data_IF_144765607765
#
_entry.id   IF_144765607765
#
_cell.length_a   1.000
_cell.length_b   1.000
_cell.length_c   1.000
_cell.angle_alpha   90.00
_cell.angle_beta   90.00
_cell.angle_gamma   90.00
#
_symmetry.space_group_name_H-M   'P 1'
#
loop_
_entity.id
_entity.type
_entity.pdbx_description
1 polymer ?
#
# COMPACT_ATOMS: atom_id res chain seq x y z
N UNK A 1 11.05 13.19 -3.81
CA UNK A 1 10.49 11.73 -4.77
C UNK A 1 11.77 10.92 -4.43
N UNK A 2 13.00 11.24 -4.10
CA UNK A 2 13.78 10.12 -3.86
C UNK A 2 13.71 8.34 -2.94
N UNK A 3 12.99 9.00 -2.09
CA UNK A 3 13.01 8.54 -0.90
C UNK A 3 11.57 7.43 -1.36
N UNK A 4 10.42 7.88 -2.06
CA UNK A 4 9.81 7.50 -2.61
C UNK A 4 10.23 5.95 -3.73
N UNK A 5 11.19 6.30 -4.11
CA UNK A 5 12.14 6.10 -5.61
C UNK A 5 13.02 4.61 -4.79
N UNK A 6 13.10 5.02 -3.24
CA UNK A 6 13.48 4.08 -2.60
C UNK A 6 12.70 2.83 -1.90
N UNK A 7 11.70 3.42 -1.53
CA UNK A 7 10.60 2.45 -0.98
C UNK A 7 10.04 1.53 -2.24
N UNK A 8 9.53 2.26 -3.12
CA UNK A 8 9.01 1.33 -4.62
C UNK A 8 10.53 0.10 -5.12
N UNK A 9 11.21 0.38 -5.17
CA UNK A 9 12.69 -0.38 -4.65
C UNK A 9 12.83 -1.36 -4.09
N UNK A 10 12.33 -1.09 -2.99
CA UNK A 10 12.27 -2.39 -1.62
C UNK A 10 10.81 -3.14 -1.80
N UNK A 11 9.87 -2.57 -2.23
CA UNK A 11 8.58 -3.36 -2.48
C UNK A 11 8.48 -4.19 -3.79
N UNK A 12 9.33 -3.76 -4.68
CA UNK A 12 9.82 -4.49 -5.35
C UNK A 12 10.07 -6.16 -5.35
N UNK A 13 11.45 -5.26 -5.00
CA UNK A 13 12.72 -6.90 -4.64
C UNK A 13 11.80 -7.63 -3.25
N UNK A 14 11.10 -6.93 -2.28
CA UNK A 14 10.24 -7.92 -0.71
C UNK A 14 9.64 -8.65 -1.90
N UNK A 15 8.63 -8.29 -2.90
CA UNK A 15 7.36 -9.57 -3.38
C UNK A 15 8.21 -10.16 -4.56
N UNK A 16 9.35 -9.97 -4.93
CA UNK A 16 10.41 -11.40 -5.62
C UNK A 16 10.89 -12.08 -4.86
N UNK A 17 11.03 -11.84 -3.79
CA UNK A 17 11.62 -12.60 -2.50
C UNK A 17 10.03 -13.65 -1.96
N UNK A 18 9.18 -12.82 -1.62
CA UNK A 18 7.30 -13.29 -1.70
C UNK A 18 7.74 -14.24 -2.95
N UNK A 19 7.74 -14.07 -4.06
CA UNK A 19 7.31 -15.39 -5.09
C UNK A 19 8.02 -16.44 -4.86
N UNK A 20 9.56 -16.43 -4.78
CA UNK A 20 10.30 -17.48 -4.17
C UNK A 20 10.13 -17.83 -3.20
N UNK A 21 9.63 -17.48 -1.93
CA UNK A 21 9.01 -17.86 -0.64
C UNK A 21 7.46 -19.12 -1.05
N UNK A 22 6.76 -18.45 -2.32
CA UNK A 22 5.37 -19.34 -2.50
C UNK A 22 5.97 -20.52 -3.31
N UNK A 23 7.03 -20.73 -3.78
CA UNK A 23 7.41 -22.30 -4.08
C UNK A 23 7.48 -22.84 -2.93
N UNK A 24 7.68 -22.63 -1.75
CA UNK A 24 8.21 -24.11 -0.66
C UNK A 24 6.67 -24.74 -0.59
N UNK A 25 6.68 -25.70 0.02
CA UNK A 25 5.93 -26.35 0.77
C UNK A 25 4.67 -25.29 1.16
N UNK A 26 3.43 -25.77 1.15
CA UNK A 26 2.07 -24.84 1.75
C UNK A 26 2.42 -25.21 3.28
N UNK A 27 2.35 -24.14 4.03
CA UNK A 27 2.32 -24.54 5.39
C UNK A 27 2.40 -22.78 6.17
N UNK A 28 1.77 -22.77 7.36
CA UNK A 28 1.44 -21.27 8.13
C UNK A 28 2.70 -20.89 7.77
N UNK A 29 4.02 -21.22 8.08
CA UNK A 29 5.19 -20.21 7.91
C UNK A 29 5.33 -19.09 6.73
N UNK A 30 4.70 -20.00 5.82
CA UNK A 30 4.74 -19.30 4.59
C UNK A 30 3.72 -18.08 4.44
N UNK A 31 2.51 -18.70 5.03
CA UNK A 31 1.33 -17.69 5.49
C UNK A 31 1.97 -16.48 5.96
N UNK A 32 2.77 -16.86 7.14
CA UNK A 32 3.12 -15.60 8.39
C UNK A 32 3.97 -14.88 7.67
N UNK A 33 5.05 -15.32 7.40
CA UNK A 33 6.26 -14.57 6.03
C UNK A 33 5.61 -13.86 5.08
N UNK A 34 4.59 -14.42 4.34
CA UNK A 34 4.03 -13.59 3.18
C UNK A 34 3.32 -12.63 3.79
N UNK A 35 2.30 -12.63 5.11
CA UNK A 35 1.83 -11.64 5.83
C UNK A 35 2.84 -10.12 6.19
N UNK A 36 3.55 -11.10 6.81
CA UNK A 36 4.64 -9.59 7.32
C UNK A 36 5.41 -9.10 6.46
N UNK A 37 5.87 -9.77 4.88
CA UNK A 37 6.30 -8.71 3.69
C UNK A 37 5.42 -7.71 2.93
N UNK A 38 3.82 -8.32 3.18
CA UNK A 38 2.62 -7.39 3.19
C UNK A 38 2.27 -6.35 3.49
N UNK A 39 2.12 -6.48 4.91
CA UNK A 39 2.15 -5.50 5.76
C UNK A 39 3.30 -4.82 5.96
N UNK A 40 4.58 -4.57 5.55
CA UNK A 40 5.61 -3.52 5.60
C UNK A 40 5.61 -3.05 4.01
N UNK A 41 5.42 -3.55 2.78
CA UNK A 41 5.35 -3.47 1.62
C UNK A 41 3.65 -2.05 1.35
N UNK A 42 2.80 -2.87 2.35
CA UNK A 42 1.32 -1.85 2.25
C UNK A 42 1.94 -0.54 3.09
N UNK A 43 2.41 -0.77 4.47
CA UNK A 43 3.53 0.62 5.17
C UNK A 43 4.25 1.38 4.09
N UNK A 44 4.43 0.97 3.36
CA UNK A 44 5.56 1.95 2.66
C UNK A 44 4.68 2.47 1.30
N UNK A 45 3.76 1.95 1.21
CA UNK A 45 2.67 2.17 -0.04
C UNK A 45 2.28 3.47 0.32
N UNK A 46 1.70 3.40 1.66
CA UNK A 46 1.35 4.66 1.99
C UNK A 46 2.25 5.75 2.88
N UNK A 47 3.13 5.16 3.12
CA UNK A 47 4.20 6.12 3.35
C UNK A 47 4.40 6.98 2.08
N UNK A 48 4.53 6.18 0.93
CA UNK A 48 4.57 6.97 -0.40
C UNK A 48 3.37 8.08 -0.72
N UNK A 49 1.86 7.33 -0.61
CA UNK A 49 1.39 8.21 -0.71
C UNK A 49 0.86 9.70 0.17
N UNK A 50 1.65 9.71 1.04
CA UNK A 50 1.81 10.47 2.29
C UNK A 50 2.84 11.62 1.51
N UNK A 51 4.58 11.18 1.18
CA UNK A 51 5.17 11.75 0.54
C UNK A 51 4.24 12.62 -0.95
N UNK A 52 3.46 11.88 -1.42
CA UNK A 52 2.82 12.87 -2.73
C UNK A 52 2.00 13.80 -2.39
N UNK A 53 2.25 13.84 -1.44
CA UNK A 53 0.78 14.93 -0.96
C UNK A 53 1.43 16.40 -0.84
N UNK A 54 2.64 16.90 -0.88
CA UNK A 54 3.61 17.98 -0.27
C UNK A 54 3.82 18.22 -1.75
N UNK A 55 3.85 17.14 -2.40
CA UNK A 55 4.93 17.46 -3.86
C UNK A 55 3.86 17.83 -4.80
N UNK A 56 2.61 17.17 -4.46
CA UNK A 56 1.42 17.36 -5.59
C UNK A 56 0.89 19.27 -5.24
N UNK A 57 1.14 19.17 -4.06
CA UNK A 57 0.53 20.82 -3.40
C UNK A 57 1.78 21.98 -3.89
N UNK A 58 2.44 21.43 -4.00
CA UNK A 58 3.60 22.84 -4.69
C UNK A 58 3.81 22.83 -6.50
N UNK A 59 3.41 22.12 -6.91
CA UNK A 59 2.77 21.74 -8.41
C UNK A 59 1.14 22.18 -8.82
N UNK A 60 0.62 22.26 -8.11
CA UNK A 60 -0.87 21.94 -8.34
C UNK A 60 -1.31 23.45 -7.79
N UNK A 61 -1.77 24.68 -8.40
CA UNK A 61 -2.43 25.85 -7.86
C UNK A 61 -3.36 25.82 -7.01
N UNK A 62 -3.14 26.54 -5.96
CA UNK A 62 -4.18 26.74 -4.86
C UNK A 62 -5.64 26.48 -5.45
N UNK A 63 -6.12 27.03 -6.43
CA UNK A 63 -7.72 26.82 -6.74
C UNK A 63 -8.04 25.51 -7.44
N UNK A 64 -7.03 25.22 -7.84
CA UNK A 64 -7.22 23.13 -8.43
C UNK A 64 -6.71 22.62 -7.72
N UNK A 65 -7.09 22.19 -6.39
CA UNK A 65 -6.09 21.32 -5.02
C UNK A 65 -7.26 20.42 -4.73
N UNK A 66 -8.60 20.95 -4.94
CA UNK A 66 -9.97 20.59 -4.41
C UNK A 66 -10.43 19.74 -5.30
N UNK A 67 -10.39 20.14 -6.11
CA UNK A 67 -10.77 19.07 -7.61
C UNK A 67 -9.49 17.66 -7.71
N UNK A 68 -8.09 18.32 -7.99
CA UNK A 68 -7.19 17.53 -8.03
C UNK A 68 -7.09 16.30 -6.96
N UNK A 69 -7.58 16.38 -5.84
CA UNK A 69 -7.31 15.93 -5.10
C UNK A 69 -8.55 14.60 -5.12
N UNK A 70 -9.82 15.40 -5.61
CA UNK A 70 -11.01 14.68 -6.09
C UNK A 70 -10.85 13.53 -7.06
N UNK A 71 -10.08 14.06 -7.90
CA UNK A 71 -10.30 13.23 -9.35
C UNK A 71 -8.17 12.01 -8.49
N UNK A 72 -7.82 12.56 -8.16
CA UNK A 72 -6.48 11.33 -7.78
C UNK A 72 -7.43 10.45 -6.78
N UNK A 73 -8.66 10.73 -6.02
CA UNK A 73 -9.19 9.95 -5.03
C UNK A 73 -9.76 8.72 -5.73
N UNK A 74 -10.77 9.95 -7.13
CA UNK A 74 -11.50 8.79 -8.13
C UNK A 74 -10.48 7.85 -8.38
N UNK A 75 -9.85 8.02 -9.16
CA UNK A 75 -8.87 7.37 -9.61
C UNK A 75 -7.96 5.99 -8.71
N UNK A 76 -7.74 6.37 -7.29
CA UNK A 76 -7.52 5.50 -6.51
C UNK A 76 -8.28 4.38 -6.15
N UNK A 77 -9.31 4.90 -6.28
CA UNK A 77 -10.75 3.67 -5.69
C UNK A 77 -11.16 2.59 -6.91
N UNK A 78 -11.03 3.51 -7.99
CA UNK A 78 -11.43 2.71 -9.66
C UNK A 78 -10.11 1.45 -9.68
N UNK A 79 -8.96 1.94 -9.49
CA UNK A 79 -7.51 1.42 -9.47
C UNK A 79 -8.00 0.14 -8.45
N UNK A 80 -8.27 0.14 -7.11
CA UNK A 80 -8.51 -0.54 -6.33
C UNK A 80 -9.72 -1.44 -6.57
N UNK A 81 -11.13 -1.32 -7.50
CA UNK A 81 -11.92 -2.13 -7.20
C UNK A 81 -10.81 -3.30 -9.26
N UNK A 82 -10.40 -2.42 -9.93
CA UNK A 82 -9.67 -3.31 -11.00
C UNK A 82 -8.98 -4.10 -10.23
N UNK A 83 -7.77 -3.60 -9.84
CA UNK A 83 -7.01 -4.54 -8.85
C UNK A 83 -7.50 -5.69 -8.20
N UNK A 84 -8.42 -5.33 -7.10
CA UNK A 84 -9.60 -6.56 -6.25
C UNK A 84 -9.70 -7.21 -7.55
N UNK A 85 -10.60 -6.71 -8.02
CA UNK A 85 -11.44 -8.26 -9.41
C UNK A 85 -10.09 -8.93 -10.09
N UNK A 86 -9.34 -8.00 -10.71
CA UNK A 86 -8.88 -8.67 -11.30
C UNK A 86 -7.86 -9.88 -10.73
N UNK A 87 -7.28 -8.89 -9.32
CA UNK A 87 -6.39 -10.25 -8.40
C UNK A 87 -7.61 -11.74 -8.00
N UNK A 88 -8.65 -11.21 -7.81
CA UNK A 88 -9.92 -12.26 -7.77
C UNK A 88 -9.53 -13.68 -8.55
N UNK A 89 -10.21 -12.80 -9.85
CA UNK A 89 -10.52 -13.58 -10.91
C UNK A 89 -8.93 -14.55 -11.52
N UNK A 90 -7.94 -13.50 -11.55
CA UNK A 90 -6.31 -14.82 -11.47
C UNK A 90 -6.02 -15.49 -10.57
N UNK A 91 -6.57 -15.50 -9.41
CA UNK A 91 -6.42 -16.61 -8.60
C UNK A 91 -7.15 -17.87 -8.97
N UNK A 92 -7.99 -18.00 -9.86
CA UNK A 92 -8.56 -18.96 -10.38
C UNK A 92 -7.92 -19.68 -11.38
N UNK A 93 -6.96 -19.26 -11.76
CA UNK A 93 -5.93 -19.84 -13.14
C UNK A 93 -4.22 -19.36 -12.72
N UNK A 94 -3.88 -18.74 -11.80
CA UNK A 94 -2.56 -18.92 -11.29
C UNK A 94 -2.51 -18.79 -9.99
N UNK A 95 -0.70 -19.25 -10.13
CA UNK A 95 -0.28 -19.91 -8.64
C UNK A 95 0.00 -18.37 -7.67
N UNK A 96 0.46 -18.57 -6.14
CA UNK A 96 0.35 -17.14 -5.58
C UNK A 96 1.96 -17.13 -6.14
N UNK A 97 2.52 -17.77 -6.50
CA UNK A 97 3.87 -17.52 -7.28
C UNK A 97 3.61 -16.14 -7.97
N UNK A 98 3.18 -16.82 -9.04
CA UNK A 98 2.70 -15.74 -10.25
C UNK A 98 1.94 -14.51 -9.80
N UNK A 99 1.25 -14.54 -8.63
CA UNK A 99 0.58 -13.28 -8.47
C UNK A 99 1.19 -12.01 -7.28
N UNK A 100 2.62 -13.03 -6.65
CA UNK A 100 3.52 -12.38 -6.31
C UNK A 100 4.07 -11.75 -7.40
N UNK A 101 4.89 -12.48 -7.95
CA UNK A 101 5.42 -11.61 -9.31
C UNK A 101 4.57 -10.71 -10.23
N UNK A 102 3.51 -10.59 -10.43
CA UNK A 102 2.53 -9.57 -10.29
C UNK A 102 2.29 -8.52 -10.01
N UNK A 103 2.63 -8.17 -8.53
CA UNK A 103 2.38 -7.15 -7.33
C UNK A 103 4.04 -6.35 -7.66
N UNK A 104 5.03 -7.84 -8.42
CA UNK A 104 6.46 -7.01 -7.92
C UNK A 104 6.29 -6.30 -9.37
N UNK A 105 6.01 -6.68 -10.43
CA UNK A 105 5.96 -5.98 -11.74
C UNK A 105 4.89 -4.60 -11.08
N UNK A 106 3.86 -4.73 -11.05
CA UNK A 106 3.25 -3.27 -10.89
C UNK A 106 4.26 -2.27 -9.93
N UNK A 107 4.92 -2.42 -9.24
CA UNK A 107 5.57 -1.76 -8.42
C UNK A 107 7.10 -1.54 -9.11
N UNK A 108 7.25 -2.46 -9.84
CA UNK A 108 8.56 -2.25 -10.84
C UNK A 108 7.89 -1.03 -11.52
N UNK A 109 6.83 -0.88 -12.72
CA UNK A 109 6.30 0.21 -13.59
C UNK A 109 5.99 1.00 -12.50
N UNK A 110 5.26 1.17 -11.57
CA UNK A 110 5.51 2.46 -10.58
C UNK A 110 6.83 3.13 -11.00
N UNK A 111 7.56 2.40 -10.09
CA UNK A 111 9.21 2.63 -10.06
C UNK A 111 9.77 3.63 -11.70
N UNK A 112 9.00 2.79 -12.50
CA UNK A 112 9.89 3.35 -13.67
C UNK A 112 8.89 4.73 -14.12
N UNK A 113 7.90 4.35 -14.10
CA UNK A 113 6.50 5.85 -14.25
C UNK A 113 7.55 7.34 -13.24
N UNK A 114 7.60 6.84 -11.76
CA UNK A 114 8.51 7.72 -10.77
C UNK A 114 9.83 8.28 -11.74
N UNK A 115 10.77 7.35 -12.23
CA UNK A 115 11.85 7.49 -12.68
C UNK A 115 11.92 8.84 -13.74
N UNK A 116 10.70 8.62 -15.00
CA UNK A 116 10.46 8.75 -15.79
C UNK A 116 9.88 10.50 -15.65
N UNK A 117 9.37 10.84 -14.62
CA UNK A 117 8.50 11.90 -14.19
C UNK A 117 9.57 12.95 -13.37
N UNK A 118 10.71 11.78 -12.30
CA UNK A 118 11.92 12.12 -11.88
C UNK A 118 12.06 14.14 -12.13
N UNK A 119 12.87 14.24 -13.15
CA UNK A 119 13.37 15.27 -13.82
C UNK A 119 12.08 16.43 -13.87
N UNK A 120 11.18 15.81 -14.27
CA UNK A 120 10.06 17.24 -13.93
C UNK A 120 9.92 17.81 -12.77
N UNK A 121 9.44 16.70 -11.91
CA UNK A 121 9.35 16.68 -10.11
C UNK A 121 10.73 18.02 -10.00
N UNK A 122 11.48 17.53 -10.13
CA UNK A 122 12.80 18.18 -9.65
C UNK A 122 12.72 19.21 -10.41
N UNK A 123 12.80 19.95 -11.32
CA UNK A 123 12.67 21.23 -12.13
C UNK A 123 11.83 22.25 -11.16
N UNK A 124 10.30 21.58 -10.76
CA UNK A 124 9.64 22.50 -9.91
C UNK A 124 10.26 22.56 -8.73
N UNK A 125 11.67 21.80 -8.16
CA UNK A 125 11.89 22.37 -6.73
C UNK A 125 13.30 22.83 -6.77
N UNK A 126 13.53 23.17 -7.98
CA UNK A 126 14.52 23.84 -8.53
C UNK A 126 14.50 25.62 -8.46
N UNK A 127 13.61 25.94 -8.92
CA UNK A 127 12.99 27.23 -8.80
C UNK A 127 12.50 28.19 -7.86
N UNK A 128 12.62 27.64 -6.39
CA UNK A 128 11.64 27.89 -5.05
C UNK A 128 12.34 27.59 -3.83
N UNK A 129 13.35 27.43 -3.70
CA UNK A 129 14.62 27.03 -2.68
C UNK A 129 15.98 27.56 -2.98
N UNK A 130 16.72 28.23 -1.97
CA UNK A 130 18.30 28.10 -2.09
C UNK A 130 18.86 26.34 -2.08
N UNK A 131 19.71 26.14 -2.61
CA UNK A 131 20.76 25.17 -3.02
C UNK A 131 21.50 25.14 -1.77
N UNK A 132 20.16 24.09 -0.81
CA UNK A 132 21.05 23.37 -0.13
C UNK A 132 21.66 21.43 -0.46
N UNK A 133 22.94 21.59 0.12
CA UNK A 133 23.75 20.41 -0.04
C UNK A 133 22.60 18.89 -0.33
N UNK A 134 22.19 18.66 -0.58
CA UNK A 134 21.46 16.90 -0.36
C UNK A 134 22.48 16.49 0.13
N UNK A 135 22.78 16.31 1.65
CA UNK A 135 23.34 16.06 2.74
C UNK A 135 23.19 14.34 2.36
N UNK A 136 24.08 13.39 2.74
CA UNK A 136 23.55 12.26 2.98
C UNK A 136 22.71 11.75 3.62
N UNK A 137 21.17 11.73 3.60
CA UNK A 137 20.16 11.19 3.99
C UNK A 137 20.84 9.52 5.22
N UNK A 138 21.14 9.96 5.89
CA UNK A 138 21.04 8.82 7.22
C UNK A 138 19.85 8.03 7.69
N UNK A 139 19.81 7.22 7.14
CA UNK A 139 18.23 6.59 6.68
C UNK A 139 17.98 6.10 8.55
N UNK A 140 19.19 5.79 9.43
CA UNK A 140 18.65 5.81 10.82
C UNK A 140 18.38 6.68 11.50
N UNK A 141 19.29 7.89 11.24
CA UNK A 141 18.68 9.26 12.37
C UNK A 141 17.52 9.49 11.66
N UNK A 142 16.97 9.55 10.18
CA UNK A 142 15.93 9.81 9.37
C UNK A 142 14.94 9.22 10.02
N UNK A 143 15.24 7.58 10.40
CA UNK A 143 13.90 6.78 10.99
C UNK A 143 13.43 6.81 11.93
N UNK A 144 14.53 6.88 12.84
CA UNK A 144 14.40 7.47 14.47
C UNK A 144 13.54 8.78 14.65
N UNK A 145 14.03 9.81 14.09
CA UNK A 145 13.33 10.89 13.94
C UNK A 145 12.13 10.94 13.62
N UNK A 146 11.30 10.30 12.80
CA UNK A 146 10.73 10.09 12.28
C UNK A 146 9.40 9.07 13.20
N UNK A 147 9.98 8.23 13.69
CA UNK A 147 9.29 7.13 14.78
C UNK A 147 9.60 8.13 16.18
N UNK A 148 10.43 8.85 16.29
CA UNK A 148 9.51 9.67 17.80
C UNK A 148 8.84 10.67 17.29
N UNK A 149 8.59 11.33 16.48
CA UNK A 149 7.71 12.28 16.21
C UNK A 149 6.50 11.19 15.64
N UNK A 150 6.81 10.54 14.93
CA UNK A 150 4.87 9.87 15.13
C UNK A 150 4.87 9.48 16.47
N UNK A 151 5.46 8.85 17.44
CA UNK A 151 4.81 8.69 19.46
C UNK A 151 4.70 9.99 19.87
N UNK A 152 5.20 11.39 19.26
CA UNK A 152 4.85 12.25 19.95
C UNK A 152 3.32 13.06 19.49
N UNK A 153 3.15 12.46 17.61
CA UNK A 153 2.00 13.11 17.11
C UNK A 153 0.81 12.42 17.73
N UNK A 154 1.15 10.66 18.00
CA UNK A 154 0.10 9.72 18.44
C UNK A 154 -0.13 10.29 20.28
N UNK A 155 0.88 10.52 20.72
CA UNK A 155 0.60 11.03 22.19
C UNK A 155 -0.21 12.50 22.29
N UNK A 156 -0.05 13.50 20.95
CA UNK A 156 -0.71 14.71 21.37
C UNK A 156 -2.17 13.78 20.74
N UNK A 157 -2.46 13.25 19.53
CA UNK A 157 -3.68 13.21 19.22
C UNK A 157 -4.69 12.00 20.28
N UNK A 158 -4.14 11.34 20.94
CA UNK A 158 -4.31 10.33 22.30
C UNK A 158 -4.57 11.45 23.28
N UNK A 159 -4.15 12.70 23.51
CA UNK A 159 -4.28 13.26 24.80
C UNK A 159 -5.83 13.85 24.47
N UNK A 160 -6.18 14.19 23.30
CA UNK A 160 -7.65 14.41 22.94
C UNK A 160 -8.51 13.33 23.05
N UNK A 161 -9.87 13.66 23.98
CA UNK A 161 -10.74 12.81 24.37
C UNK A 161 -11.50 12.54 23.08
N UNK A 162 -11.69 13.34 22.20
CA UNK A 162 -12.22 12.77 20.98
C UNK A 162 -11.78 11.72 20.06
N UNK A 163 -10.09 12.18 19.80
CA UNK A 163 -9.37 11.61 18.63
C UNK A 163 -9.54 9.93 19.85
N UNK A 164 -9.16 9.92 21.15
CA UNK A 164 -8.67 8.55 21.49
C UNK A 164 -9.84 7.53 20.90
N UNK A 165 -11.12 7.82 21.07
CA UNK A 165 -11.80 6.72 20.50
C UNK A 165 -11.72 6.97 19.04
N UNK A 166 -11.80 7.75 17.92
CA UNK A 166 -11.71 7.60 16.93
C UNK A 166 -10.49 6.92 16.72
N UNK A 167 -8.89 7.13 17.46
CA UNK A 167 -7.71 6.07 17.03
C UNK A 167 -7.67 4.39 17.43
N UNK A 168 -8.61 4.26 18.43
CA UNK A 168 -9.22 2.45 18.64
C UNK A 168 -10.14 2.01 18.66
N UNK A 169 -11.08 2.93 18.02
CA UNK A 169 -12.49 2.09 17.65
C UNK A 169 -12.47 1.69 16.02
N UNK A 170 -12.00 2.74 15.29
CA UNK A 170 -11.81 2.09 14.14
C UNK A 170 -10.79 0.96 13.19
N UNK A 171 -9.03 1.15 14.54
CA UNK A 171 -8.74 0.13 13.85
C UNK A 171 -9.00 -1.45 14.26
N UNK A 172 -9.74 -1.38 15.91
CA UNK A 172 -10.31 -2.61 16.51
C UNK A 172 -11.31 -3.10 15.20
N UNK A 173 -12.40 -2.43 14.97
CA UNK A 173 -13.13 -2.70 14.36
C UNK A 173 -13.25 -3.28 12.95
N UNK A 174 -12.05 -2.11 12.22
CA UNK A 174 -12.17 -2.57 10.79
C UNK A 174 -11.30 -4.04 10.93
N UNK A 175 -10.02 -4.35 11.79
CA UNK A 175 -9.08 -5.62 12.31
C UNK A 175 -10.47 -6.94 12.24
N UNK A 176 -11.22 -6.63 12.92
CA UNK A 176 -12.26 -7.81 13.41
C UNK A 176 -13.19 -7.53 12.20
N UNK A 177 -13.87 -6.69 11.57
CA UNK A 177 -14.55 -6.65 10.52
C UNK A 177 -13.37 -7.56 9.24
N UNK A 178 -12.78 -7.36 9.13
CA UNK A 178 -11.83 -7.99 7.89
C UNK A 178 -11.88 -9.98 8.27
N UNK A 179 -12.44 -10.33 9.40
CA UNK A 179 -12.33 -11.78 9.64
C UNK A 179 -13.12 -12.11 9.07
N UNK A 180 -14.57 -11.77 8.63
CA UNK A 180 -16.08 -12.20 8.29
C UNK A 180 -15.70 -12.73 6.79
N UNK A 181 -14.81 -12.37 6.17
CA UNK A 181 -14.81 -12.63 4.65
C UNK A 181 -13.77 -13.89 4.76
N UNK A 182 -12.67 -14.03 5.23
CA UNK A 182 -12.23 -15.59 5.41
C UNK A 182 -12.99 -16.42 6.30
N UNK A 183 -13.71 -16.07 6.96
CA UNK A 183 -14.73 -17.21 8.04
C UNK A 183 -16.07 -17.40 6.88
N UNK A 184 -16.41 -16.78 6.04
CA UNK A 184 -17.11 -16.74 5.27
C UNK A 184 -16.54 -17.65 4.29
N UNK A 185 -16.14 -17.49 3.48
CA UNK A 185 -14.88 -18.52 2.70
C UNK A 185 -15.09 -20.31 2.97
N UNK A 186 -14.29 -19.76 4.86
CA UNK A 186 -14.28 -21.25 4.68
C UNK A 186 -15.88 -21.99 5.45
N UNK A 187 -16.53 -20.87 5.30
CA UNK A 187 -17.98 -21.89 5.63
C UNK A 187 -18.34 -22.25 4.20
N UNK A 188 -18.44 -20.96 3.46
CA UNK A 188 -19.05 -21.53 1.57
C UNK A 188 -18.13 -22.76 1.14
N UNK A 189 -16.84 -23.20 1.50
CA UNK A 189 -15.93 -24.20 0.85
C UNK A 189 -16.54 -25.35 1.70
N UNK A 190 -17.38 -25.20 2.92
CA UNK A 190 -18.19 -26.52 3.23
C UNK A 190 -19.21 -27.05 2.65
N UNK A 191 -19.91 -25.87 1.81
CA UNK A 191 -21.19 -26.05 1.38
C UNK A 191 -21.03 -26.08 -0.71
N UNK A 192 -20.95 -27.50 -1.10
CA UNK A 192 -20.73 -26.96 -2.25
C UNK A 192 -21.61 -26.74 -3.20
N UNK A 193 -22.54 -26.51 -2.74
CA UNK A 193 -24.36 -25.49 -3.04
C UNK A 193 -24.51 -24.15 -4.05
N UNK A 194 -23.25 -23.31 -3.22
CA UNK A 194 -23.25 -22.30 -3.33
C UNK A 194 -21.79 -21.53 -3.74
N UNK A 195 -20.65 -22.50 -4.46
CA UNK A 195 -19.99 -22.27 -5.16
C UNK A 195 -19.86 -21.95 -6.72
N UNK A 196 -19.34 -21.07 -6.52
CA UNK A 196 -19.06 -20.11 -8.12
C UNK A 196 -17.71 -20.60 -8.26
N UNK A 197 -17.50 -21.81 -9.36
CA UNK A 197 -16.01 -21.93 -9.74
C UNK A 197 -15.08 -22.40 -8.59
N UNK A 198 -14.84 -21.26 -7.49
CA UNK A 198 -14.29 -21.73 -6.67
C UNK A 198 -14.95 -20.92 -5.33
N UNK A 199 -14.64 -21.24 -4.22
CA UNK A 199 -15.14 -20.34 -2.32
C UNK A 199 -14.95 -18.41 -2.97
N UNK A 200 -13.55 -18.87 -3.49
CA UNK A 200 -12.98 -17.26 -3.36
C UNK A 200 -13.36 -16.62 -4.42
N UNK A 201 -13.81 -16.82 -5.87
CA UNK A 201 -14.70 -16.35 -6.80
C UNK A 201 -16.22 -16.28 -6.10
N UNK A 202 -16.75 -16.79 -5.48
CA UNK A 202 -18.40 -16.54 -5.36
C UNK A 202 -18.07 -15.42 -4.15
N UNK A 203 -17.43 -15.72 -3.68
CA UNK A 203 -17.19 -14.04 -2.46
C UNK A 203 -16.84 -13.01 -3.45
N UNK A 204 -16.02 -13.08 -4.19
CA UNK A 204 -15.16 -11.93 -5.04
C UNK A 204 -16.63 -11.10 -5.72
N UNK A 205 -17.65 -12.08 -6.33
CA UNK A 205 -18.98 -11.74 -7.11
C UNK A 205 -19.90 -11.02 -5.95
N UNK A 206 -20.00 -11.76 -4.93
CA UNK A 206 -21.17 -11.43 -3.95
C UNK A 206 -20.41 -10.02 -3.76
N UNK A 207 -19.38 -9.45 -3.20
CA UNK A 207 -18.74 -8.68 -2.21
C UNK A 207 -18.02 -8.89 -1.17
#
# INVERSE_FOLDING_TARGET
VGMIIKTLWIRTILYLLVAVVMNFKESILVVILASIVNLISDTLGQFENGLFYPISNRIVKKSDREETMAFRQTATSTMNIVNQSLGAFLITFLSFFHLALINSLTFAISLLITLAIKSQINNFYIDKTPSTKVSKVDFKATFSDIISNLKLSLKHLFSLTNMKTVLLVIPILNGSLAIIIPLAVVNLSKSSALTIISSATTISVLG
#
